data_IF_683876172648
#
_entry.id   IF_683876172648
#
_cell.length_a   1.000
_cell.length_b   1.000
_cell.length_c   1.000
_cell.angle_alpha   90.00
_cell.angle_beta   90.00
_cell.angle_gamma   90.00
#
_symmetry.space_group_name_H-M   'P 1'
#
loop_
_entity.id
_entity.type
_entity.pdbx_description
1 polymer ?
#
# COMPACT_ATOMS: atom_id res chain seq x y z
N UNK A 1 -54.54 36.27 4.34
CA UNK A 1 -53.48 36.13 4.41
C UNK A 1 -52.27 35.72 5.28
N UNK A 2 -51.91 34.84 5.16
CA UNK A 2 -50.73 33.89 5.96
C UNK A 2 -49.50 35.00 5.51
N UNK A 3 -49.15 35.62 6.40
CA UNK A 3 -47.64 36.66 6.84
C UNK A 3 -46.49 35.02 6.83
N UNK A 4 -45.41 35.43 6.00
CA UNK A 4 -44.27 34.43 5.82
C UNK A 4 -43.30 35.08 7.17
N UNK A 5 -42.67 34.27 8.26
CA UNK A 5 -42.54 34.54 9.49
C UNK A 5 -41.18 35.20 9.73
N UNK A 6 -40.50 36.21 10.49
CA UNK A 6 -39.45 36.88 10.45
C UNK A 6 -38.19 35.93 10.34
N UNK A 7 -37.20 36.29 9.81
CA UNK A 7 -35.87 35.04 9.43
C UNK A 7 -35.45 35.57 10.72
N UNK A 8 -35.46 36.58 11.63
CA UNK A 8 -34.94 36.75 13.16
C UNK A 8 -35.72 37.28 14.25
N UNK A 9 -36.66 36.43 14.46
CA UNK A 9 -37.82 35.90 15.27
C UNK A 9 -37.18 37.00 16.98
N UNK A 10 -35.92 37.39 17.24
CA UNK A 10 -35.48 38.05 18.45
C UNK A 10 -35.20 39.32 18.31
N UNK A 11 -34.83 39.77 16.73
CA UNK A 11 -34.13 41.13 16.03
C UNK A 11 -32.52 41.10 16.35
N UNK A 12 -32.02 39.97 16.86
CA UNK A 12 -30.22 40.00 17.03
C UNK A 12 -29.84 39.83 15.88
N UNK A 13 -28.81 40.58 15.38
CA UNK A 13 -27.73 40.48 14.42
C UNK A 13 -27.07 39.17 14.24
N UNK A 14 -27.21 38.53 13.45
CA UNK A 14 -25.96 37.59 13.53
C UNK A 14 -24.87 37.64 14.10
N UNK A 15 -23.79 36.88 14.78
CA UNK A 15 -22.38 37.45 15.05
C UNK A 15 -21.46 37.70 14.19
N UNK A 16 -20.91 39.06 13.98
CA UNK A 16 -19.49 39.21 13.20
C UNK A 16 -18.42 37.54 13.12
N UNK A 17 -18.13 37.37 12.21
CA UNK A 17 -17.50 36.33 11.54
C UNK A 17 -16.01 36.59 11.34
N UNK A 18 -14.80 36.81 11.78
CA UNK A 18 -13.42 36.79 12.09
C UNK A 18 -12.50 35.87 10.88
N UNK A 19 -11.87 36.07 9.83
CA UNK A 19 -11.52 35.35 9.14
C UNK A 19 -10.18 34.89 9.79
N UNK A 20 -9.62 34.29 9.50
CA UNK A 20 -8.21 33.66 9.53
C UNK A 20 -7.26 34.33 9.24
N UNK A 21 -6.70 35.33 10.08
CA UNK A 21 -5.46 36.29 9.67
C UNK A 21 -3.92 35.47 9.53
N UNK A 22 -4.11 33.77 9.51
CA UNK A 22 -3.09 33.38 8.94
C UNK A 22 -2.81 33.34 7.57
N UNK A 23 -1.71 33.36 6.99
CA UNK A 23 -1.55 32.71 4.91
C UNK A 23 -1.96 31.46 5.15
N UNK A 24 -2.64 31.29 3.62
CA UNK A 24 -2.56 29.88 2.84
C UNK A 24 -2.00 28.80 3.56
N UNK A 25 -1.81 27.90 3.92
CA UNK A 25 -1.08 26.95 4.29
C UNK A 25 -0.48 26.43 2.80
N UNK A 26 0.83 25.56 2.51
CA UNK A 26 1.29 25.30 1.30
C UNK A 26 1.16 23.81 1.69
N UNK A 27 0.51 23.35 0.36
CA UNK A 27 0.21 22.02 0.12
C UNK A 27 1.62 21.01 0.12
N UNK A 28 1.06 19.61 0.31
CA UNK A 28 2.16 18.78 0.82
C UNK A 28 3.09 18.59 -0.26
N UNK A 29 4.64 18.25 -0.67
CA UNK A 29 5.06 17.70 -1.09
C UNK A 29 4.80 16.41 -1.45
N UNK A 30 5.16 16.09 -3.28
CA UNK A 30 4.47 15.41 -3.83
C UNK A 30 5.20 13.95 -3.53
N UNK A 31 4.96 12.74 -3.27
CA UNK A 31 5.72 11.47 -3.08
C UNK A 31 6.15 10.63 -3.95
N UNK A 32 7.67 10.30 -3.71
CA UNK A 32 8.89 9.85 -4.84
C UNK A 32 7.57 9.44 -5.28
N UNK A 33 8.66 8.78 -6.81
CA UNK A 33 8.11 7.71 -7.52
C UNK A 33 9.04 6.89 -7.06
N UNK A 34 8.78 5.17 -6.76
CA UNK A 34 8.76 4.50 -6.39
C UNK A 34 9.33 3.58 -7.85
N UNK A 35 10.13 2.19 -7.99
CA UNK A 35 10.20 1.44 -8.55
C UNK A 35 10.27 -0.28 -7.62
N UNK A 36 9.41 -0.65 -8.79
CA UNK A 36 9.30 -2.40 -7.80
C UNK A 36 10.44 -3.02 -8.55
N UNK A 37 10.57 -3.80 -6.85
CA UNK A 37 11.56 -4.33 -6.77
C UNK A 37 11.29 -5.72 -8.29
N UNK A 38 12.62 -5.76 -8.80
CA UNK A 38 12.78 -6.76 -10.15
C UNK A 38 13.06 -8.17 -9.47
N UNK A 39 12.03 -9.15 -10.37
CA UNK A 39 12.19 -10.53 -10.30
C UNK A 39 13.46 -10.94 -9.71
N UNK A 40 13.58 -12.19 -8.83
CA UNK A 40 14.61 -12.94 -8.30
C UNK A 40 15.09 -13.64 -9.37
N UNK A 41 16.54 -14.61 -9.51
CA UNK A 41 17.16 -15.07 -9.91
C UNK A 41 16.35 -16.79 -10.53
N UNK A 42 16.04 -17.26 -11.60
CA UNK A 42 15.46 -18.34 -11.46
C UNK A 42 16.57 -19.44 -10.95
N UNK A 43 16.32 -20.70 -10.02
CA UNK A 43 16.83 -21.68 -10.23
C UNK A 43 16.77 -22.73 -10.91
N UNK A 44 18.00 -23.34 -11.67
CA UNK A 44 18.00 -24.21 -11.89
C UNK A 44 18.06 -25.65 -11.50
N UNK A 45 17.78 -26.38 -11.89
CA UNK A 45 17.38 -27.93 -11.17
C UNK A 45 19.08 -28.64 -11.70
N UNK A 46 19.84 -29.49 -10.44
CA UNK A 46 21.26 -29.61 -10.85
C UNK A 46 21.04 -30.98 -11.44
N UNK A 47 19.94 -31.04 -12.40
CA UNK A 47 19.76 -32.40 -13.17
C UNK A 47 18.58 -33.28 -12.09
N UNK A 48 18.29 -34.09 -13.36
CA UNK A 48 17.42 -35.30 -12.43
C UNK A 48 18.84 -36.23 -11.98
N UNK A 49 18.29 -36.56 -10.84
CA UNK A 49 18.51 -37.28 -9.50
C UNK A 49 17.81 -38.37 -10.00
N UNK A 50 19.20 -39.26 -10.60
CA UNK A 50 18.85 -40.74 -11.31
C UNK A 50 19.18 -41.71 -10.52
N UNK A 51 18.32 -42.13 -9.73
CA UNK A 51 18.94 -43.54 -8.72
C UNK A 51 19.15 -44.66 -10.00
N UNK A 52 20.04 -45.13 -9.60
CA UNK A 52 20.49 -46.08 -10.32
C UNK A 52 19.76 -47.83 -10.08
N UNK A 53 18.89 -47.70 -11.09
CA UNK A 53 18.16 -48.93 -9.99
C UNK A 53 18.87 -50.49 -10.90
N UNK A 54 19.40 -50.28 -12.05
CA UNK A 54 19.92 -51.44 -12.42
C UNK A 54 21.44 -51.80 -12.08
N UNK A 55 22.02 -50.88 -11.14
CA UNK A 55 23.42 -51.10 -10.23
C UNK A 55 23.64 -51.39 -8.67
N UNK A 56 23.68 -52.64 -8.87
CA UNK A 56 23.67 -52.99 -7.18
C UNK A 56 25.39 -52.74 -6.87
N UNK A 57 25.43 -52.60 -5.37
CA UNK A 57 26.58 -52.68 -5.23
C UNK A 57 27.46 -53.65 -5.50
N UNK A 58 29.18 -53.31 -5.36
CA UNK A 58 29.88 -54.78 -5.48
C UNK A 58 29.91 -55.82 -4.58
N UNK A 59 29.74 -56.92 -4.51
CA UNK A 59 29.74 -57.94 -3.42
C UNK A 59 31.29 -58.19 -3.42
N UNK A 60 31.45 -58.38 -1.81
CA UNK A 60 32.66 -58.65 -1.02
C UNK A 60 33.08 -60.54 -1.54
N UNK A 61 34.19 -60.50 -1.64
CA UNK A 61 34.40 -61.68 -1.56
C UNK A 61 34.69 -62.42 -0.18
N UNK A 62 33.97 -64.13 -0.22
CA UNK A 62 34.59 -64.85 1.34
C UNK A 62 36.27 -64.24 1.54
N UNK A 63 36.57 -64.69 2.95
CA UNK A 63 37.34 -64.36 3.40
C UNK A 63 37.85 -66.26 3.52
#
# INVERSE_FOLDING_TARGET
>A
MATQPDPAPDGIPPPDIIEPQSPPETPAPTTPEETPAGEPPEIIPEGPDFDQPDRAPPEIPPG
#
